data_IF_615696569972
#
_entry.id   IF_615696569972
#
_cell.length_a   1.000
_cell.length_b   1.000
_cell.length_c   1.000
_cell.angle_alpha   90.00
_cell.angle_beta   90.00
_cell.angle_gamma   90.00
#
_symmetry.space_group_name_H-M   'P 1'
#
loop_
_entity.id
_entity.type
_entity.pdbx_description
1 polymer ?
#
# COMPACT_ATOMS: atom_id res chain seq x y z
N UNK A 1 10.32 16.92 -25.96
CA UNK A 1 10.48 17.62 -24.29
C UNK A 1 8.88 18.01 -23.83
N UNK A 2 7.75 18.83 -24.75
CA UNK A 2 6.91 19.05 -24.26
C UNK A 2 5.66 18.50 -23.33
N UNK A 3 5.75 17.29 -23.79
CA UNK A 3 5.06 16.40 -23.62
C UNK A 3 5.52 15.68 -22.38
N UNK A 4 6.78 15.60 -22.16
CA UNK A 4 7.56 14.47 -20.95
C UNK A 4 7.97 16.24 -20.04
N UNK A 5 7.90 17.13 -19.72
CA UNK A 5 8.24 17.93 -18.98
C UNK A 5 7.09 18.43 -18.28
N UNK A 6 5.66 18.27 -18.66
CA UNK A 6 4.46 17.88 -17.31
C UNK A 6 4.38 16.81 -16.46
N UNK A 7 5.18 15.74 -17.04
CA UNK A 7 4.97 14.43 -16.45
C UNK A 7 6.17 14.49 -15.14
N UNK A 8 7.10 15.21 -15.66
CA UNK A 8 8.17 15.69 -14.49
C UNK A 8 7.85 16.77 -13.59
N UNK A 9 6.78 17.61 -13.99
CA UNK A 9 6.11 17.87 -12.37
C UNK A 9 5.14 17.59 -11.77
N UNK A 10 4.80 16.82 -12.18
CA UNK A 10 3.74 15.53 -11.69
C UNK A 10 3.69 15.98 -9.82
N UNK A 11 3.28 15.59 -9.27
CA UNK A 11 3.22 15.54 -7.53
C UNK A 11 2.31 14.40 -7.20
N UNK A 12 2.68 13.86 -5.58
CA UNK A 12 2.26 12.59 -5.48
C UNK A 12 3.22 11.73 -5.23
N UNK A 13 3.07 10.44 -4.73
CA UNK A 13 3.86 9.15 -4.67
C UNK A 13 4.14 9.05 -6.31
N UNK A 14 2.94 9.15 -7.53
CA UNK A 14 3.74 8.66 -8.58
C UNK A 14 4.56 9.55 -9.23
N UNK A 15 4.08 11.18 -8.89
CA UNK A 15 5.39 11.76 -9.18
C UNK A 15 6.15 11.73 -8.92
N UNK A 16 7.27 11.23 -7.70
CA UNK A 16 8.48 11.07 -7.63
C UNK A 16 8.64 9.88 -8.55
N UNK A 17 8.21 9.12 -9.04
CA UNK A 17 8.52 7.79 -9.83
C UNK A 17 8.59 8.60 -11.78
N UNK A 18 7.56 9.30 -11.63
CA UNK A 18 7.71 9.99 -13.26
C UNK A 18 8.67 11.23 -13.31
N UNK A 19 8.96 11.21 -12.26
CA UNK A 19 9.68 12.83 -12.14
C UNK A 19 11.34 12.60 -12.47
N UNK A 20 11.60 11.39 -12.13
CA UNK A 20 13.26 10.75 -12.61
C UNK A 20 12.94 10.43 -14.28
N UNK A 21 12.12 9.59 -14.67
CA UNK A 21 11.67 9.11 -15.98
C UNK A 21 11.44 10.29 -16.93
N UNK A 22 10.25 11.20 -16.30
CA UNK A 22 10.30 12.45 -17.19
C UNK A 22 11.92 13.25 -17.67
N UNK A 23 12.25 13.66 -16.87
CA UNK A 23 13.60 14.47 -16.77
C UNK A 23 15.06 13.97 -17.53
N UNK A 24 14.82 12.28 -17.22
CA UNK A 24 15.83 11.72 -18.08
C UNK A 24 15.50 11.61 -19.60
N UNK A 25 14.02 11.46 -20.03
CA UNK A 25 13.61 11.45 -21.29
C UNK A 25 13.88 12.34 -21.88
N UNK A 26 13.37 13.82 -21.25
CA UNK A 26 13.70 15.37 -21.56
C UNK A 26 15.22 15.80 -22.01
N UNK A 27 16.12 15.35 -21.33
CA UNK A 27 17.45 15.12 -21.26
C UNK A 27 18.04 14.64 -22.40
N UNK A 28 17.50 13.24 -22.71
CA UNK A 28 17.88 12.51 -23.93
C UNK A 28 17.72 13.45 -24.98
N UNK A 29 15.96 13.56 -24.97
CA UNK A 29 15.60 14.09 -26.53
C UNK A 29 16.25 15.40 -26.63
N UNK A 30 16.75 16.07 -25.52
CA UNK A 30 17.80 17.45 -25.83
C UNK A 30 19.49 16.59 -26.45
N UNK A 31 19.59 15.84 -25.99
CA UNK A 31 20.90 15.46 -26.19
C UNK A 31 21.03 14.57 -27.99
N UNK A 32 19.83 13.83 -28.19
CA UNK A 32 19.71 13.19 -29.31
C UNK A 32 19.53 14.73 -30.52
N UNK A 33 18.80 15.98 -30.06
CA UNK A 33 18.42 16.63 -31.11
C UNK A 33 19.70 17.56 -31.19
N UNK A 34 20.29 17.97 -29.80
CA UNK A 34 21.92 18.25 -30.74
C UNK A 34 22.44 17.32 -31.35
N UNK A 35 22.60 15.81 -30.98
CA UNK A 35 23.45 14.94 -32.30
C UNK A 35 22.89 14.82 -33.71
N UNK A 36 21.73 15.14 -33.67
CA UNK A 36 20.88 15.29 -35.16
C UNK A 36 21.35 16.31 -35.64
N UNK A 37 21.63 17.62 -35.08
CA UNK A 37 21.67 18.90 -35.80
C UNK A 37 23.46 18.90 -35.82
N UNK A 38 24.25 18.34 -35.36
CA UNK A 38 25.55 18.58 -35.12
C UNK A 38 26.41 17.35 -35.81
N UNK A 39 25.88 15.97 -35.52
CA UNK A 39 26.34 15.05 -35.74
C UNK A 39 26.67 14.18 -37.10
N UNK A 40 25.18 14.18 -37.62
CA UNK A 40 24.82 13.47 -38.34
C UNK A 40 24.50 14.57 -40.54
N UNK A 41 24.89 15.71 -39.50
CA UNK A 41 25.13 16.65 -40.97
C UNK A 41 26.69 16.62 -41.04
N UNK A 42 27.65 16.41 -40.06
CA UNK A 42 28.96 16.45 -40.52
C UNK A 42 29.44 14.85 -41.11
N UNK A 43 28.58 13.84 -40.38
CA UNK A 43 29.18 12.46 -40.73
C UNK A 43 28.30 12.44 -42.91
N UNK A 44 27.55 12.90 -42.64
CA UNK A 44 26.93 13.08 -44.34
C UNK A 44 27.39 13.65 -45.06
N UNK A 45 28.56 14.97 -44.58
CA UNK A 45 29.55 15.59 -45.29
C UNK A 45 30.87 14.86 -46.11
N UNK A 46 31.20 13.92 -44.81
CA UNK A 46 32.50 13.27 -44.48
C UNK A 46 31.93 12.02 -45.77
N UNK A 47 30.81 11.01 -45.01
CA UNK A 47 30.75 9.51 -45.68
C UNK A 47 29.93 9.96 -47.07
N UNK A 48 30.28 9.98 -47.73
CA UNK A 48 29.87 10.66 -49.42
C UNK A 48 29.71 8.95 -50.12
N UNK A 49 28.49 8.67 -50.55
CA UNK A 49 28.17 7.13 -50.84
C UNK A 49 28.47 7.30 -52.49
N UNK A 50 29.03 6.58 -52.97
CA UNK A 50 29.47 6.75 -54.25
C UNK A 50 28.23 6.48 -55.55
N UNK A 51 27.61 5.90 -54.69
CA UNK A 51 26.32 5.13 -55.65
C UNK A 51 25.50 6.65 -55.77
N UNK A 52 25.49 7.50 -55.21
CA UNK A 52 24.52 8.91 -54.97
C UNK A 52 24.81 9.70 -55.67
N UNK A 53 24.42 10.24 -56.97
CA UNK A 53 24.74 11.33 -58.06
C UNK A 53 23.82 12.64 -57.71
N UNK A 54 23.66 13.79 -58.04
CA UNK A 54 23.65 14.78 -57.66
C UNK A 54 21.93 15.00 -57.50
N UNK A 55 21.05 14.08 -58.18
CA UNK A 55 19.67 13.78 -58.22
C UNK A 55 19.22 12.55 -57.92
N UNK A 56 19.89 12.14 -56.74
CA UNK A 56 18.98 10.93 -55.49
C UNK A 56 18.95 10.01 -56.95
N UNK A 57 18.79 9.62 -58.34
CA UNK A 57 18.80 8.61 -59.27
C UNK A 57 19.87 7.65 -59.62
N UNK A 58 19.89 6.37 -58.50
CA UNK A 58 21.22 5.43 -58.82
C UNK A 58 20.94 5.30 -60.70
N UNK A 59 22.02 5.16 -61.32
CA UNK A 59 22.13 5.29 -62.30
C UNK A 59 23.77 4.33 -62.77
N UNK A 60 23.61 3.24 -63.08
CA UNK A 60 24.30 2.32 -63.65
C UNK A 60 24.37 0.82 -62.91
N UNK A 61 25.12 -0.10 -63.82
CA UNK A 61 25.59 -1.09 -63.14
C UNK A 61 26.05 -1.62 -61.67
N UNK A 62 25.79 -2.52 -60.90
CA UNK A 62 26.43 -3.04 -59.36
C UNK A 62 28.19 -2.85 -59.34
N UNK A 63 28.54 -2.09 -59.49
CA UNK A 63 30.39 -1.94 -59.70
C UNK A 63 31.08 -2.37 -58.42
N UNK A 64 31.02 -2.30 -57.24
CA UNK A 64 31.13 -2.89 -55.78
C UNK A 64 30.03 -4.20 -55.33
N UNK A 65 31.37 -4.47 -54.99
CA UNK A 65 30.92 -5.75 -53.85
C UNK A 65 29.53 -5.64 -52.97
N UNK A 66 29.81 -4.60 -52.00
CA UNK A 66 28.88 -3.64 -51.75
C UNK A 66 27.45 -3.92 -52.34
N UNK A 67 27.31 -3.64 -53.60
CA UNK A 67 26.42 -3.37 -54.07
C UNK A 67 25.67 -4.56 -54.35
N UNK A 68 26.50 -5.69 -54.81
CA UNK A 68 26.27 -6.97 -54.54
C UNK A 68 25.18 -7.98 -53.64
N UNK A 69 25.46 -7.29 -52.67
CA UNK A 69 25.27 -8.03 -51.49
C UNK A 69 23.99 -6.99 -50.64
N UNK A 70 24.76 -6.29 -50.30
CA UNK A 70 23.55 -4.92 -49.46
C UNK A 70 22.55 -3.96 -50.07
N UNK A 71 23.20 -3.97 -51.25
CA UNK A 71 22.61 -3.49 -52.57
C UNK A 71 21.26 -4.51 -52.87
N UNK A 72 21.21 -5.68 -52.35
CA UNK A 72 20.06 -6.82 -52.75
C UNK A 72 19.06 -6.41 -51.12
N UNK A 73 19.50 -6.25 -50.26
CA UNK A 73 18.98 -5.67 -49.49
C UNK A 73 17.96 -4.28 -49.23
N UNK A 74 19.11 -3.46 -49.60
CA UNK A 74 17.94 -2.02 -49.88
C UNK A 74 17.23 -1.70 -50.93
N UNK A 75 17.29 -2.64 -51.91
CA UNK A 75 16.75 -2.84 -53.11
C UNK A 75 15.34 -3.59 -53.17
N UNK A 76 15.40 -4.13 -51.63
CA UNK A 76 14.15 -4.75 -51.28
C UNK A 76 13.69 -3.78 -50.13
N UNK A 77 14.14 -3.22 -49.65
CA UNK A 77 13.37 -2.07 -48.67
C UNK A 77 12.86 -1.27 -49.39
N UNK A 78 14.01 -0.48 -50.72
CA UNK A 78 13.07 0.53 -51.44
C UNK A 78 12.03 -0.05 -51.88
N UNK A 79 11.78 -1.28 -52.59
CA UNK A 79 10.81 -1.36 -53.43
C UNK A 79 9.50 -1.86 -52.37
N UNK A 80 9.61 -2.73 -51.08
CA UNK A 80 8.71 -2.57 -50.02
C UNK A 80 8.14 -0.81 -49.35
N UNK A 81 9.02 -0.23 -49.37
CA UNK A 81 8.39 1.29 -48.93
C UNK A 81 8.20 2.09 -50.17
N UNK A 82 8.57 1.79 -50.87
CA UNK A 82 7.78 2.30 -52.41
C UNK A 82 5.80 1.64 -52.60
N UNK A 83 6.42 0.71 -52.48
CA UNK A 83 4.63 -0.18 -51.74
C UNK A 83 3.89 0.22 -50.87
N UNK A 84 4.53 0.57 -49.89
CA UNK A 84 3.71 1.51 -48.64
C UNK A 84 3.53 3.01 -48.70
N UNK A 85 3.82 2.79 -49.84
CA UNK A 85 4.05 4.69 -49.89
C UNK A 85 2.56 4.57 -51.21
N UNK A 86 2.68 3.76 -52.31
CA UNK A 86 1.55 3.47 -53.18
C UNK A 86 0.44 3.34 -52.60
N UNK A 87 0.75 2.58 -51.75
CA UNK A 87 -0.63 2.16 -50.49
C UNK A 87 -0.71 3.08 -49.76
N UNK A 88 -0.18 3.84 -48.92
CA UNK A 88 -0.68 5.31 -48.42
C UNK A 88 -1.07 6.36 -49.76
N UNK A 89 -0.83 6.42 -50.46
CA UNK A 89 -1.24 7.51 -51.39
C UNK A 89 -2.85 7.41 -51.67
N UNK A 90 -2.74 5.82 -51.94
CA UNK A 90 -4.49 5.41 -52.24
C UNK A 90 -5.14 5.47 -51.32
N UNK A 91 -5.08 5.04 -49.89
CA UNK A 91 -5.77 5.22 -48.92
C UNK A 91 -6.18 6.97 -48.73
N UNK A 92 -5.19 7.97 -49.13
CA UNK A 92 -5.26 9.21 -48.61
C UNK A 92 -6.13 9.72 -49.68
N UNK A 93 -6.07 8.89 -50.67
CA UNK A 93 -6.84 10.23 -51.91
C UNK A 93 -8.39 9.64 -51.78
N UNK A 94 -7.95 8.55 -50.85
CA UNK A 94 -9.82 7.83 -50.59
C UNK A 94 -10.16 8.94 -49.43
N UNK A 95 -9.54 9.14 -48.69
CA UNK A 95 -9.80 9.70 -47.42
C UNK A 95 -10.54 11.21 -47.83
N UNK A 96 -9.01 11.83 -48.54
CA UNK A 96 -9.68 13.08 -48.94
C UNK A 96 -10.74 13.60 -49.75
N UNK A 97 -11.23 12.18 -50.75
CA UNK A 97 -12.20 12.23 -51.40
C UNK A 97 -13.56 12.19 -50.80
N UNK A 98 -13.79 11.06 -49.46
CA UNK A 98 -14.40 10.90 -48.56
C UNK A 98 -14.79 11.43 -47.53
N UNK A 99 -14.24 13.02 -47.16
CA UNK A 99 -14.01 13.65 -46.14
C UNK A 99 -15.07 13.92 -44.45
N UNK A 100 -16.22 13.45 -45.15
CA UNK A 100 -17.41 13.51 -43.94
C UNK A 100 -17.45 12.20 -43.84
N UNK A 101 -17.11 11.27 -44.04
CA UNK A 101 -16.91 9.98 -43.82
C UNK A 101 -15.89 9.32 -43.04
N UNK A 102 -14.75 10.17 -43.33
CA UNK A 102 -13.81 9.70 -42.41
C UNK A 102 -13.60 10.57 -41.07
N UNK A 103 -14.28 11.79 -40.87
CA UNK A 103 -14.81 12.37 -40.11
C UNK A 103 -15.67 11.40 -38.99
N UNK A 104 -16.54 10.66 -39.39
CA UNK A 104 -17.46 9.94 -39.18
C UNK A 104 -16.74 8.62 -37.95
N UNK A 105 -15.87 8.16 -39.62
CA UNK A 105 -14.51 7.32 -39.08
C UNK A 105 -14.17 7.71 -37.54
N UNK A 106 -13.22 8.40 -37.52
CA UNK A 106 -12.65 8.93 -36.84
C UNK A 106 -13.13 9.31 -35.21
N UNK A 107 -14.44 10.23 -35.34
CA UNK A 107 -15.47 10.51 -34.46
C UNK A 107 -15.58 9.43 -33.76
N UNK A 108 -16.13 8.09 -34.46
CA UNK A 108 -17.01 6.82 -34.50
C UNK A 108 -16.00 5.92 -32.99
N UNK A 109 -14.56 5.71 -33.97
CA UNK A 109 -13.66 5.75 -33.14
C UNK A 109 -12.97 5.98 -31.84
N UNK A 110 -13.12 7.31 -31.95
CA UNK A 110 -13.10 8.30 -30.85
C UNK A 110 -14.02 7.94 -29.55
N UNK A 111 -14.65 8.02 -30.39
CA UNK A 111 -16.35 7.88 -29.11
C UNK A 111 -16.60 6.50 -28.60
N UNK A 112 -16.07 5.61 -29.53
CA UNK A 112 -15.82 4.47 -29.09
C UNK A 112 -14.32 3.92 -28.23
N UNK A 113 -13.24 4.10 -28.27
CA UNK A 113 -12.48 4.55 -27.04
C UNK A 113 -12.69 5.17 -25.97
N UNK A 114 -13.49 6.23 -25.94
CA UNK A 114 -13.40 6.86 -24.83
C UNK A 114 -14.97 5.86 -24.01
N UNK A 115 -15.56 5.55 -24.90
CA UNK A 115 -16.82 4.72 -24.44
C UNK A 115 -16.11 3.28 -23.11
N UNK A 116 -15.14 2.79 -24.24
CA UNK A 116 -14.35 2.00 -23.73
C UNK A 116 -13.26 1.88 -22.18
N UNK A 117 -13.07 3.13 -22.13
CA UNK A 117 -12.54 3.53 -20.85
C UNK A 117 -13.26 3.34 -19.59
N UNK A 118 -14.51 3.23 -19.69
CA UNK A 118 -15.96 3.00 -18.64
C UNK A 118 -15.48 1.08 -18.54
N UNK A 119 -14.91 0.75 -19.06
CA UNK A 119 -15.40 -0.94 -19.03
C UNK A 119 -13.97 -1.49 -18.73
N UNK A 120 -12.73 -0.25 -18.93
CA UNK A 120 -11.96 -0.77 -17.71
C UNK A 120 -11.91 -0.31 -16.35
N UNK A 121 -11.65 -1.20 -15.60
CA UNK A 121 -11.18 -1.15 -13.85
C UNK A 121 -9.46 -0.22 -14.04
N UNK A 122 -9.73 -0.16 -12.55
CA UNK A 122 -8.94 0.78 -12.10
C UNK A 122 -8.23 0.77 -10.86
N UNK A 123 -7.00 0.52 -11.12
CA UNK A 123 -5.88 -0.01 -10.17
C UNK A 123 -4.75 0.79 -9.82
N UNK A 124 -4.15 0.93 -8.36
CA UNK A 124 -2.94 1.72 -8.70
C UNK A 124 -2.01 1.34 -8.81
N UNK A 125 -1.54 0.01 -8.86
CA UNK A 125 -0.25 -0.74 -9.26
C UNK A 125 -0.97 -2.37 -9.49
N UNK A 126 -0.82 -3.07 -10.55
CA UNK A 126 -1.48 -4.41 -10.83
C UNK A 126 -0.34 -5.25 -10.08
N UNK A 127 -1.33 -5.95 -9.51
CA UNK A 127 -0.48 -6.95 -8.15
C UNK A 127 0.26 -7.88 -8.96
N UNK A 128 1.80 -8.13 -8.98
CA UNK A 128 2.54 -9.15 -9.49
C UNK A 128 2.99 -10.00 -8.41
N UNK A 129 3.04 -11.28 -9.37
CA UNK A 129 3.49 -12.38 -8.43
C UNK A 129 4.85 -12.61 -8.49
N UNK A 130 5.32 -12.17 -6.89
CA UNK A 130 7.05 -12.09 -6.08
C UNK A 130 7.11 -13.54 -5.97
N UNK A 131 6.32 -14.28 -5.64
CA UNK A 131 6.78 -15.55 -5.37
C UNK A 131 6.71 -15.48 -3.82
N UNK A 132 5.72 -14.32 -3.65
CA UNK A 132 5.77 -14.23 -1.80
C UNK A 132 4.39 -13.94 -1.11
N UNK A 133 3.98 -14.22 -0.15
CA UNK A 133 2.78 -13.66 0.51
C UNK A 133 2.17 -13.09 1.82
N UNK A 134 1.37 -13.03 2.35
CA UNK A 134 1.36 -12.78 3.74
C UNK A 134 0.64 -13.19 4.22
N UNK A 135 0.02 -13.85 5.63
CA UNK A 135 -1.05 -13.85 6.11
C UNK A 135 -0.86 -13.52 7.63
N UNK A 136 -2.16 -12.62 7.98
CA UNK A 136 -1.59 -11.89 9.47
C UNK A 136 -3.03 -12.20 10.29
N UNK A 137 -3.05 -12.62 11.48
CA UNK A 137 -4.16 -12.91 11.90
C UNK A 137 -3.67 -12.35 13.98
N UNK A 138 -4.95 -12.23 14.63
CA UNK A 138 -5.05 -12.00 15.71
C UNK A 138 -5.91 -13.31 16.74
N UNK A 139 -5.41 -13.79 17.97
CA UNK A 139 -5.61 -14.06 19.13
C UNK A 139 -7.03 -13.21 19.87
N UNK A 140 -8.04 -13.47 20.68
CA UNK A 140 -8.81 -13.20 21.20
C UNK A 140 -7.51 -12.22 22.09
N UNK A 141 -8.34 -11.21 22.32
CA UNK A 141 -7.94 -10.03 23.67
C UNK A 141 -7.82 -10.53 24.89
N UNK A 142 -6.65 -10.32 25.09
CA UNK A 142 -6.04 -11.22 26.75
C UNK A 142 -5.46 -12.26 26.38
N UNK A 143 -5.13 -12.72 25.22
CA UNK A 143 -4.55 -14.03 25.20
C UNK A 143 -3.01 -13.44 25.31
N UNK A 144 -2.39 -15.06 25.72
CA UNK A 144 -0.74 -14.96 26.22
C UNK A 144 -0.09 -14.59 25.19
N UNK A 145 1.37 -14.57 25.18
CA UNK A 145 2.21 -14.51 23.84
C UNK A 145 2.35 -16.39 23.71
N UNK A 146 2.75 -17.41 24.77
CA UNK A 146 2.31 -18.74 24.47
C UNK A 146 0.45 -19.30 23.68
N UNK A 147 -0.10 -18.57 24.11
CA UNK A 147 -0.83 -19.08 23.03
C UNK A 147 -1.14 -18.12 22.05
N UNK A 148 -0.52 -17.27 21.67
CA UNK A 148 -0.27 -16.43 19.92
C UNK A 148 0.51 -17.76 19.82
N UNK A 149 1.83 -17.87 20.12
CA UNK A 149 3.06 -18.62 19.56
C UNK A 149 2.57 -20.16 18.82
N UNK A 150 1.54 -20.61 19.86
CA UNK A 150 0.98 -22.22 19.61
C UNK A 150 0.39 -21.79 18.09
N UNK A 151 -0.92 -20.65 18.22
CA UNK A 151 -1.88 -20.53 17.18
C UNK A 151 -0.73 -20.21 15.78
N UNK A 152 0.33 -19.47 16.28
CA UNK A 152 1.04 -19.22 15.18
C UNK A 152 1.75 -20.30 14.50
N UNK A 153 2.47 -21.56 15.42
CA UNK A 153 2.50 -22.79 14.67
C UNK A 153 1.83 -23.99 14.04
N UNK A 154 0.59 -23.43 14.61
CA UNK A 154 -0.46 -24.67 13.96
C UNK A 154 -0.91 -23.68 12.68
N UNK A 155 -1.00 -22.49 12.35
CA UNK A 155 -1.21 -21.97 11.12
C UNK A 155 -0.21 -22.25 10.16
N UNK A 156 1.61 -22.16 10.52
CA UNK A 156 2.52 -21.75 9.96
C UNK A 156 2.77 -23.64 9.35
N UNK A 157 2.16 -24.90 10.40
CA UNK A 157 1.97 -26.17 9.93
C UNK A 157 1.30 -25.95 8.72
N UNK A 158 0.07 -25.99 8.77
CA UNK A 158 -0.90 -25.82 7.97
C UNK A 158 -0.73 -24.90 6.51
N UNK A 159 0.32 -23.86 6.30
CA UNK A 159 0.62 -23.69 5.11
C UNK A 159 2.09 -24.10 4.86
N UNK A 160 2.52 -24.80 5.67
CA UNK A 160 3.97 -25.53 5.15
C UNK A 160 3.37 -26.50 4.58
N UNK A 161 1.98 -27.43 4.74
CA UNK A 161 1.64 -28.17 3.76
C UNK A 161 1.38 -28.54 2.66
N UNK A 162 1.76 -27.12 2.16
CA UNK A 162 0.97 -27.06 0.89
C UNK A 162 2.48 -26.74 -0.07
N UNK A 163 2.50 -27.77 -1.13
CA UNK A 163 4.04 -28.10 -2.15
C UNK A 163 4.70 -26.52 -2.29
N UNK A 164 4.01 -25.90 -2.71
CA UNK A 164 4.13 -23.99 -3.26
C UNK A 164 4.88 -23.25 -2.00
N UNK A 165 4.65 -23.97 -0.82
CA UNK A 165 5.19 -23.05 0.07
C UNK A 165 6.78 -23.80 0.35
N UNK A 166 7.80 -22.79 0.51
CA UNK A 166 9.22 -23.24 0.62
C UNK A 166 9.65 -23.06 1.99
N UNK A 167 9.26 -21.93 2.80
CA UNK A 167 9.30 -21.95 3.86
C UNK A 167 8.20 -20.66 4.38
N UNK A 168 8.38 -20.39 5.70
CA UNK A 168 7.53 -19.58 6.80
C UNK A 168 8.30 -18.77 7.33
N UNK A 169 8.26 -17.51 7.70
CA UNK A 169 8.61 -16.84 8.85
C UNK A 169 7.58 -16.19 9.83
N UNK A 170 7.39 -16.39 10.97
CA UNK A 170 6.42 -16.04 11.65
C UNK A 170 7.06 -15.27 12.93
N UNK A 171 6.05 -13.91 12.79
CA UNK A 171 6.38 -12.58 13.75
C UNK A 171 5.02 -12.27 14.54
N UNK A 172 5.59 -12.49 16.06
CA UNK A 172 4.27 -12.05 16.95
C UNK A 172 4.50 -10.51 17.30
N UNK A 173 3.55 -10.02 17.42
CA UNK A 173 3.53 -8.54 18.33
C UNK A 173 4.18 -7.33 16.71
N UNK A 174 3.70 -7.65 15.72
CA UNK A 174 4.38 -7.32 14.63
C UNK A 174 2.78 -6.36 13.94
N UNK A 175 3.03 -5.23 13.24
CA UNK A 175 1.84 -4.11 12.54
C UNK A 175 1.34 -2.81 13.52
N UNK A 176 0.52 -2.10 13.24
CA UNK A 176 0.38 -0.81 13.65
C UNK A 176 -0.46 -1.00 14.79
N UNK A 177 -0.76 -2.11 15.20
CA UNK A 177 -1.38 -2.73 16.31
C UNK A 177 -0.49 -3.36 17.04
N UNK A 178 0.79 -3.05 17.16
CA UNK A 178 1.69 -3.81 18.49
C UNK A 178 1.29 -5.02 19.11
N UNK A 179 1.44 -5.78 19.54
CA UNK A 179 0.77 -6.63 20.76
C UNK A 179 0.87 -8.33 20.29
N UNK A 180 1.21 -8.80 21.70
CA UNK A 180 1.05 -10.20 21.98
C UNK A 180 0.33 -11.27 21.17
N UNK A 181 -0.68 -10.17 20.88
CA UNK A 181 -2.03 -10.85 20.36
C UNK A 181 -1.96 -10.83 18.86
N UNK A 182 -0.93 -10.44 17.99
CA UNK A 182 -1.19 -10.11 16.41
C UNK A 182 0.17 -10.88 16.33
N UNK A 183 -0.24 -11.51 15.18
CA UNK A 183 0.95 -12.22 14.50
C UNK A 183 0.63 -12.68 13.14
N UNK A 184 1.94 -12.30 12.13
CA UNK A 184 2.26 -12.36 11.16
C UNK A 184 2.85 -13.41 10.62
N UNK A 185 3.19 -13.71 9.48
CA UNK A 185 3.24 -15.27 8.69
C UNK A 185 3.91 -14.97 7.34
N UNK A 186 4.86 -14.41 7.17
CA UNK A 186 5.76 -14.22 5.67
C UNK A 186 5.84 -15.37 5.12
N UNK A 187 5.15 -15.38 3.92
CA UNK A 187 5.66 -16.72 3.29
C UNK A 187 6.14 -16.78 2.09
N UNK A 188 6.91 -17.65 1.98
CA UNK A 188 7.77 -17.37 0.37
C UNK A 188 7.73 -18.92 -0.30
N UNK A 189 7.38 -18.92 -1.38
CA UNK A 189 6.58 -19.68 -2.20
C UNK A 189 7.48 -20.07 -3.42
N UNK A 190 7.78 -21.56 -3.76
CA UNK A 190 8.51 -21.72 -5.08
C UNK A 190 8.51 -20.97 -6.12
N UNK A 191 9.62 -21.13 -6.95
CA UNK A 191 9.28 -20.09 -8.05
C UNK A 191 8.21 -20.20 -9.15
N UNK A 192 7.99 -19.19 -9.42
CA UNK A 192 6.61 -18.90 -10.30
C UNK A 192 6.65 -19.76 -11.56
N UNK A 193 7.48 -20.51 -12.21
CA UNK A 193 7.84 -21.25 -13.19
C UNK A 193 7.81 -23.11 -13.41
N UNK A 194 8.13 -23.01 -11.34
CA UNK A 194 7.66 -24.84 -10.79
C UNK A 194 6.81 -24.86 -10.04
N UNK A 195 5.66 -24.10 -9.83
CA UNK A 195 4.19 -24.11 -9.86
C UNK A 195 2.65 -23.53 -10.68
N UNK A 196 1.90 -24.25 -10.30
CA UNK A 196 0.65 -24.00 -11.42
C UNK A 196 -0.35 -22.84 -10.93
N UNK A 197 -0.33 -23.08 -9.26
CA UNK A 197 -1.21 -21.45 -8.82
C UNK A 197 -0.14 -20.36 -8.72
N UNK A 198 -0.78 -19.55 -8.85
CA UNK A 198 -0.55 -18.20 -8.66
C UNK A 198 -0.46 -17.62 -7.18
N UNK A 199 0.20 -16.89 -6.66
CA UNK A 199 -0.07 -16.21 -5.41
C UNK A 199 -1.26 -15.75 -4.96
N UNK A 200 -2.01 -15.29 -5.67
CA UNK A 200 -3.60 -14.94 -5.46
C UNK A 200 -4.14 -16.04 -5.36
N UNK A 201 -3.70 -17.24 -6.05
CA UNK A 201 -5.08 -18.19 -5.55
C UNK A 201 -4.53 -18.97 -4.85
N UNK A 202 -3.17 -19.16 -4.18
CA UNK A 202 -3.12 -19.78 -3.09
C UNK A 202 -3.18 -18.86 -1.80
N UNK A 203 -3.29 -17.17 -2.04
CA UNK A 203 -3.79 -17.09 -0.94
C UNK A 203 -5.51 -17.19 -0.63
N UNK A 204 -5.98 -17.22 -1.79
CA UNK A 204 -7.64 -17.76 -1.26
C UNK A 204 -7.95 -18.81 -0.77
N UNK A 205 -7.08 -19.74 -0.96
CA UNK A 205 -6.88 -20.98 -0.50
C UNK A 205 -6.76 -20.88 0.82
N UNK A 206 -5.47 -20.18 1.29
CA UNK A 206 -5.04 -20.04 2.86
C UNK A 206 -6.23 -19.26 3.54
N UNK A 207 -6.71 -18.46 2.88
CA UNK A 207 -7.81 -17.99 3.66
C UNK A 207 -9.26 -18.75 3.91
N UNK A 208 -9.58 -19.39 2.73
CA UNK A 208 -10.39 -21.02 3.38
C UNK A 208 -10.10 -21.69 4.24
N UNK A 209 -8.71 -22.27 4.41
CA UNK A 209 -8.04 -23.01 5.25
C UNK A 209 -8.45 -22.65 6.79
N UNK A 210 -7.28 -21.22 6.70
CA UNK A 210 -7.38 -20.64 8.00
C UNK A 210 -8.85 -20.06 8.72
N UNK A 211 -9.84 -20.16 7.73
CA UNK A 211 -11.29 -19.52 8.32
C UNK A 211 -11.56 -20.87 9.55
N UNK A 212 -11.36 -21.73 8.98
CA UNK A 212 -11.98 -22.68 9.76
C UNK A 212 -11.26 -23.27 11.32
N UNK A 213 -9.72 -22.67 11.12
CA UNK A 213 -8.95 -22.70 13.05
C UNK A 213 -9.69 -21.97 13.77
N UNK A 214 -10.31 -22.62 15.07
CA UNK A 214 -10.71 -22.10 15.78
C UNK A 214 -9.85 -20.98 16.88
N UNK A 215 -10.29 -19.75 17.51
CA UNK A 215 -9.01 -19.39 18.30
C UNK A 215 -8.27 -17.92 17.60
N UNK A 216 -8.39 -17.76 16.32
CA UNK A 216 -8.19 -16.96 15.54
C UNK A 216 -8.58 -15.92 14.85
N UNK A 217 -8.71 -15.05 14.36
CA UNK A 217 -9.34 -14.01 13.56
C UNK A 217 -8.47 -13.27 11.98
N UNK A 218 -8.30 -13.82 11.32
CA UNK A 218 -7.28 -13.87 9.74
C UNK A 218 -7.81 -12.26 9.72
N UNK A 219 -6.74 -11.64 9.68
CA UNK A 219 -7.26 -9.78 9.17
C UNK A 219 -6.12 -9.93 7.88
N UNK A 220 -5.26 -10.47 7.10
CA UNK A 220 -4.64 -10.49 5.91
C UNK A 220 -4.44 -12.39 5.38
N UNK A 221 -4.79 -12.32 4.24
CA UNK A 221 -4.15 -13.78 3.32
C UNK A 221 -4.01 -13.13 2.09
N UNK A 222 -2.71 -13.25 1.62
CA UNK A 222 -2.84 -12.12 0.43
C UNK A 222 -1.37 -11.22 0.22
N UNK A 223 -0.91 -10.66 -1.25
CA UNK A 223 -0.18 -9.77 -1.13
C UNK A 223 -0.53 -8.60 -0.51
N UNK A 224 0.41 -8.14 -0.06
CA UNK A 224 0.37 -6.50 0.10
C UNK A 224 0.76 -5.37 -1.10
N UNK A 225 0.48 -4.44 -0.98
CA UNK A 225 0.35 -3.32 -2.05
C UNK A 225 1.57 -3.10 -2.21
N UNK A 226 2.67 -3.01 -3.55
CA UNK A 226 3.79 -3.31 -3.29
C UNK A 226 4.28 -1.62 -3.34
N UNK A 227 3.55 -0.34 -3.25
CA UNK A 227 3.76 0.93 -2.67
C UNK A 227 3.33 1.01 -1.43
N UNK A 228 3.95 0.98 0.01
CA UNK A 228 3.55 1.55 0.83
C UNK A 228 2.92 -0.06 1.84
N UNK A 229 2.95 -1.29 1.59
CA UNK A 229 2.77 -2.17 2.41
C UNK A 229 1.85 -2.15 3.06
N UNK A 230 0.27 -1.81 2.48
CA UNK A 230 -0.81 -1.74 3.50
C UNK A 230 -1.92 -2.15 2.43
N UNK A 231 -3.06 -2.59 2.99
CA UNK A 231 -4.38 -3.24 2.23
C UNK A 231 -4.34 -2.32 0.87
N UNK A 232 -4.97 -2.83 -0.02
CA UNK A 232 -5.30 -2.33 -1.24
C UNK A 232 -5.88 -1.14 -1.10
N UNK A 233 -7.42 -1.53 0.14
CA UNK A 233 -8.31 -0.43 0.36
C UNK A 233 -8.51 -0.04 1.69
N UNK A 234 -8.17 1.14 2.14
CA UNK A 234 -7.78 2.13 3.21
C UNK A 234 -8.96 3.26 3.17
N UNK A 235 -9.49 3.21 4.15
CA UNK A 235 -10.37 4.24 4.90
C UNK A 235 -10.73 4.77 6.30
N UNK A 236 -10.79 5.80 6.99
CA UNK A 236 -11.33 5.86 8.16
C UNK A 236 -12.42 6.85 8.47
N UNK A 237 -13.50 6.19 9.63
CA UNK A 237 -14.48 7.25 9.80
C UNK A 237 -13.53 7.72 11.08
N UNK A 238 -14.24 9.32 11.34
CA UNK A 238 -13.71 10.64 11.78
C UNK A 238 -14.72 10.71 12.47
N UNK A 239 -14.25 11.90 14.03
CA UNK A 239 -15.20 12.29 14.89
C UNK A 239 -14.94 12.37 15.94
N UNK A 240 -15.62 13.28 16.72
CA UNK A 240 -15.21 13.75 18.33
C UNK A 240 -14.91 12.42 19.32
N UNK A 241 -16.17 12.29 19.31
CA UNK A 241 -16.63 10.93 20.01
C UNK A 241 -16.52 9.13 19.82
N UNK A 242 -15.33 8.37 20.44
CA UNK A 242 -15.06 6.86 20.15
C UNK A 242 -15.97 6.09 20.38
N UNK A 243 -16.93 6.52 21.30
CA UNK A 243 -18.16 5.40 21.44
C UNK A 243 -18.81 5.16 20.67
N UNK A 244 -19.30 6.89 19.64
CA UNK A 244 -19.92 7.33 18.63
C UNK A 244 -19.56 6.71 17.61
N UNK A 245 -18.11 6.69 17.46
CA UNK A 245 -17.64 6.13 15.89
C UNK A 245 -17.36 4.60 16.16
N UNK A 246 -17.41 3.62 17.15
CA UNK A 246 -17.81 2.41 17.26
C UNK A 246 -19.27 2.07 16.69
N UNK A 247 -20.45 2.96 17.10
CA UNK A 247 -21.63 2.06 17.11
C UNK A 247 -21.64 2.68 15.53
N UNK A 248 -21.19 3.53 15.13
CA UNK A 248 -21.65 3.93 13.49
C UNK A 248 -20.56 2.92 12.62
N UNK A 249 -19.48 2.26 13.38
CA UNK A 249 -18.42 1.56 12.20
C UNK A 249 -19.27 0.44 12.49
N UNK A 250 -19.67 -0.06 12.79
CA UNK A 250 -20.40 -1.58 13.68
C UNK A 250 -21.11 -2.03 12.52
N UNK A 251 -22.31 -1.67 12.16
CA UNK A 251 -23.45 -1.72 11.23
C UNK A 251 -22.92 -1.37 10.26
N UNK A 252 -21.72 -0.82 9.68
CA UNK A 252 -21.04 -0.40 8.45
C UNK A 252 -20.55 -1.54 8.33
N UNK A 253 -19.74 -2.39 9.32
CA UNK A 253 -18.85 -3.44 8.32
C UNK A 253 -19.62 -4.10 8.33
N UNK A 254 -20.38 -4.49 8.73
CA UNK A 254 -21.51 -5.80 8.44
C UNK A 254 -22.12 -5.22 7.42
N UNK A 255 -22.33 -4.01 6.36
CA UNK A 255 -22.62 -3.70 5.14
C UNK A 255 -21.76 -4.32 4.04
N UNK A 256 -20.37 -3.48 4.72
CA UNK A 256 -19.29 -3.72 3.94
C UNK A 256 -18.99 -5.73 3.25
N UNK A 257 -19.31 -5.92 4.55
CA UNK A 257 -18.86 -7.94 4.58
C UNK A 257 -19.56 -7.82 3.32
N UNK A 258 -20.64 -7.76 2.80
CA UNK A 258 -21.78 -7.90 1.70
C UNK A 258 -21.65 -7.44 0.59
N UNK A 259 -20.53 -7.02 0.15
CA UNK A 259 -19.95 -6.23 -0.78
C UNK A 259 -18.93 -7.51 -1.49
N UNK A 260 -19.28 -7.96 -2.83
CA UNK A 260 -18.85 -8.86 -3.63
C UNK A 260 -16.76 -8.49 -4.07
N UNK A 261 -16.14 -9.19 -3.56
CA UNK A 261 -14.80 -9.29 -4.00
C UNK A 261 -14.71 -8.77 -2.88
N UNK A 262 -14.53 -7.66 -1.49
CA UNK A 262 -14.25 -7.88 -0.57
C UNK A 262 -13.73 -8.90 0.26
N UNK A 263 -12.40 -8.56 0.60
CA UNK A 263 -11.88 -9.47 1.57
C UNK A 263 -11.17 -9.03 2.61
N UNK A 264 -10.72 -10.15 3.74
CA UNK A 264 -9.68 -9.15 4.74
C UNK A 264 -9.71 -7.84 5.37
N UNK A 265 -11.27 -7.79 5.21
CA UNK A 265 -12.02 -6.92 5.97
C UNK A 265 -11.33 -6.38 7.33
N UNK A 266 -10.84 -5.37 7.76
CA UNK A 266 -10.18 -5.18 9.35
C UNK A 266 -10.58 -4.07 9.61
N UNK A 267 -10.92 -3.63 11.09
CA UNK A 267 -10.77 -3.07 11.54
C UNK A 267 -9.89 -2.15 13.05
N UNK A 268 -9.45 -0.92 12.86
CA UNK A 268 -8.77 -0.65 13.94
C UNK A 268 -9.00 -0.57 15.35
N UNK A 269 -10.55 -0.67 15.64
CA UNK A 269 -11.48 -0.83 16.75
C UNK A 269 -11.56 -2.28 16.88
N UNK A 270 -10.78 -2.56 18.06
CA UNK A 270 -10.97 -4.41 18.15
C UNK A 270 -11.56 -4.52 19.56
N UNK A 271 -12.22 -5.49 19.76
CA UNK A 271 -13.09 -5.46 21.19
C UNK A 271 -11.87 -5.39 22.36
N UNK A 272 -12.64 -4.94 23.08
CA UNK A 272 -12.22 -4.48 24.51
C UNK A 272 -11.59 -5.28 25.08
N UNK A 273 -10.31 -4.81 25.69
CA UNK A 273 -9.10 -5.94 26.55
C UNK A 273 -10.02 -5.95 27.70
N UNK A 274 -9.65 -7.13 28.23
CA UNK A 274 -10.11 -7.20 29.45
C UNK A 274 -8.91 -6.29 30.80
N UNK A 275 -8.74 -5.31 31.49
CA UNK A 275 -7.89 -4.60 32.22
C UNK A 275 -8.28 -4.92 33.51
N UNK A 276 -7.35 -4.30 34.73
CA UNK A 276 -7.35 -4.51 35.91
C UNK A 276 -7.72 -3.26 36.26
N UNK A 277 -8.42 -2.56 36.76
CA UNK A 277 -8.31 -0.99 37.68
C UNK A 277 -7.98 -1.37 38.82
N UNK A 278 -7.12 -0.27 39.52
CA UNK A 278 -6.81 0.33 40.99
C UNK A 278 -7.32 1.10 41.11
N UNK A 279 -8.40 1.78 42.18
CA UNK A 279 -8.83 2.72 42.05
C UNK A 279 -8.25 3.22 44.00
N UNK A 280 -7.36 4.11 43.87
CA UNK A 280 -6.33 4.61 45.04
C UNK A 280 -7.81 5.29 45.76
N UNK A 281 -7.61 4.40 47.40
CA UNK A 281 -8.94 5.12 48.36
C UNK A 281 -7.84 6.01 49.33
N UNK A 282 -7.76 7.24 48.65
CA UNK A 282 -7.01 8.56 48.92
C UNK A 282 -6.97 9.01 50.02
N UNK A 283 -8.29 8.88 51.16
CA UNK A 283 -8.58 9.19 52.64
C UNK A 283 -7.16 7.84 53.58
N UNK A 284 -7.56 6.83 53.10
CA UNK A 284 -7.16 5.39 53.85
C UNK A 284 -5.29 5.51 53.60
N UNK A 285 -5.12 5.86 52.14
CA UNK A 285 -3.91 6.10 51.55
C UNK A 285 -3.13 6.95 52.33
N UNK A 286 -3.51 8.27 53.00
CA UNK A 286 -2.92 9.45 53.49
C UNK A 286 -3.18 9.11 54.86
N UNK A 287 -3.99 8.59 55.79
CA UNK A 287 -4.10 7.97 56.90
C UNK A 287 -2.47 7.10 56.96
N UNK A 288 -2.06 6.18 56.52
CA UNK A 288 -1.55 4.97 56.30
C UNK A 288 0.17 5.72 55.71
N UNK A 289 -0.11 7.30 55.43
CA UNK A 289 1.36 7.99 55.11
C UNK A 289 1.88 7.46 53.18
N UNK A 290 0.92 6.88 52.74
CA UNK A 290 1.18 6.71 51.40
C UNK A 290 0.82 7.41 50.22
N UNK A 291 1.65 7.72 49.61
CA UNK A 291 1.25 8.75 48.54
C UNK A 291 0.80 7.90 47.14
N UNK A 292 0.00 8.35 46.13
CA UNK A 292 -0.50 7.76 45.11
C UNK A 292 0.95 7.21 43.89
N UNK A 293 2.23 7.61 44.07
CA UNK A 293 3.02 7.19 43.48
C UNK A 293 4.24 5.91 44.32
N UNK A 294 3.93 6.55 45.86
CA UNK A 294 4.27 5.00 46.44
C UNK A 294 3.64 3.79 46.07
N UNK A 295 2.22 3.97 45.85
CA UNK A 295 1.48 3.01 45.67
C UNK A 295 1.94 2.35 44.40
N UNK A 296 1.54 3.28 43.02
CA UNK A 296 1.77 2.83 41.59
C UNK A 296 2.76 2.50 41.30
N UNK A 297 4.21 2.66 42.04
CA UNK A 297 5.52 2.33 41.59
C UNK A 297 6.18 0.91 41.78
N UNK A 298 5.93 0.12 43.09
CA UNK A 298 5.80 -0.97 43.14
C UNK A 298 4.91 -2.26 42.22
N UNK A 299 3.32 -1.46 41.78
CA UNK A 299 2.96 -2.43 41.00
C UNK A 299 3.42 -2.41 40.22
N UNK A 300 4.02 -1.26 39.02
CA UNK A 300 4.08 -1.18 37.85
C UNK A 300 5.99 -2.19 37.96
N UNK A 301 6.44 -1.66 38.80
CA UNK A 301 8.01 -3.37 39.11
C UNK A 301 7.12 -4.21 39.00
N UNK A 302 6.44 -4.49 40.07
CA UNK A 302 6.00 -6.15 39.90
C UNK A 302 5.08 -6.75 38.73
N UNK A 303 4.47 -5.95 38.07
CA UNK A 303 3.41 -6.14 37.13
C UNK A 303 4.38 -5.95 35.69
N UNK A 304 4.84 -5.37 35.18
CA UNK A 304 5.42 -4.40 34.21
C UNK A 304 6.54 -4.65 34.26
N UNK A 305 7.37 -4.87 34.90
CA UNK A 305 8.65 -4.94 35.45
C UNK A 305 9.84 -3.25 35.05
N UNK A 306 10.61 -3.51 35.61
CA UNK A 306 11.40 -1.77 35.57
C UNK A 306 12.86 -2.53 35.39
N UNK A 307 13.67 -1.82 34.57
CA UNK A 307 14.63 -1.71 34.01
C UNK A 307 15.54 -1.08 35.28
N UNK A 308 16.46 -2.14 36.22
CA UNK A 308 17.14 -1.32 37.06
C UNK A 308 18.92 -1.38 36.77
N UNK A 309 18.89 -1.68 35.33
CA UNK A 309 20.46 -1.45 35.09
C UNK A 309 20.61 -2.23 33.43
N UNK A 310 21.63 -2.02 33.21
CA UNK A 310 22.29 -2.66 32.00
C UNK A 310 23.07 -3.77 32.13
N UNK A 311 23.34 -4.76 31.45
CA UNK A 311 24.64 -5.77 31.60
C UNK A 311 25.16 -5.92 30.25
N UNK A 312 26.79 -5.60 30.34
CA UNK A 312 27.22 -6.04 29.03
C UNK A 312 27.97 -7.58 29.24
N UNK A 313 27.35 -7.97 27.93
CA UNK A 313 27.77 -9.44 27.69
C UNK A 313 29.15 -9.43 27.48
N UNK A 314 29.83 -10.88 27.16
CA UNK A 314 31.65 -11.17 27.05
C UNK A 314 31.18 -10.68 25.25
N UNK A 315 29.97 -10.51 24.71
CA UNK A 315 30.10 -10.73 23.26
C UNK A 315 30.25 -8.95 23.26
N UNK A 316 30.49 -8.54 23.79
CA UNK A 316 29.91 -6.59 23.91
C UNK A 316 28.55 -6.32 23.59
N UNK A 317 27.65 -7.38 23.93
CA UNK A 317 26.28 -6.83 23.02
C UNK A 317 25.78 -6.48 25.18
N UNK A 318 24.85 -5.17 24.86
CA UNK A 318 24.14 -4.69 26.48
C UNK A 318 22.77 -5.48 26.44
N UNK A 319 22.72 -5.85 27.48
CA UNK A 319 21.27 -6.68 27.90
C UNK A 319 20.70 -5.80 29.05
N UNK A 320 19.15 -5.68 28.48
CA UNK A 320 18.68 -4.96 30.23
C UNK A 320 18.27 -5.76 31.38
N UNK A 321 18.79 -5.19 32.32
CA UNK A 321 18.55 -5.81 33.69
C UNK A 321 16.54 -5.60 34.25
N UNK A 322 16.16 -6.70 34.33
CA UNK A 322 14.35 -6.34 34.71
C UNK A 322 14.18 -6.77 35.95
N UNK A 323 13.65 -6.11 36.77
CA UNK A 323 13.19 -6.71 37.70
C UNK A 323 11.40 -6.53 37.71
N UNK A 324 11.19 -7.98 38.16
CA UNK A 324 9.40 -8.08 38.04
C UNK A 324 9.00 -9.39 38.74
N UNK A 325 7.48 -9.62 38.92
CA UNK A 325 7.34 -10.89 39.95
C UNK A 325 8.27 -12.15 38.64
N UNK A 326 8.24 -12.61 39.57
CA UNK A 326 8.23 -14.30 38.85
C UNK A 326 7.09 -14.76 37.97
N UNK A 327 7.73 -15.21 37.04
CA UNK A 327 6.76 -15.93 36.07
C UNK A 327 5.85 -16.37 36.65
N UNK A 328 6.40 -17.65 37.69
CA UNK A 328 5.50 -18.42 38.19
C UNK A 328 4.54 -18.21 39.00
N UNK A 329 4.95 -16.92 39.66
CA UNK A 329 3.98 -16.05 41.05
C UNK A 329 2.96 -16.06 40.16
N UNK A 330 1.67 -16.64 41.15
CA UNK A 330 0.18 -16.29 41.17
C UNK A 330 0.04 -14.96 41.18
N UNK A 331 -1.22 -14.24 39.61
CA UNK A 331 -1.11 -13.40 39.19
C UNK A 331 -2.74 -12.78 39.23
N UNK A 332 -3.43 -13.79 40.07
CA UNK A 332 -4.63 -13.55 40.63
C UNK A 332 -5.34 -12.28 40.77
N UNK A 333 -6.50 -11.54 40.75
CA UNK A 333 -7.09 -10.64 41.72
C UNK A 333 -6.66 -10.48 43.05
N UNK A 334 -6.81 -11.54 43.90
CA UNK A 334 -7.11 -12.04 45.02
C UNK A 334 -5.15 -12.19 45.65
N UNK A 335 -4.53 -12.16 44.53
CA UNK A 335 -2.86 -12.42 44.86
C UNK A 335 -2.56 -10.61 44.64
N UNK A 336 -2.82 -9.94 43.87
CA UNK A 336 -2.76 -8.73 43.48
C UNK A 336 -3.05 -7.77 44.78
N UNK A 337 -4.60 -8.18 45.64
CA UNK A 337 -4.85 -7.24 46.46
C UNK A 337 -4.27 -7.70 47.57
N UNK A 338 -3.45 -8.91 47.88
CA UNK A 338 -2.26 -8.93 48.93
C UNK A 338 -0.90 -8.43 48.83
N UNK A 339 -0.76 -7.82 47.71
CA UNK A 339 1.06 -7.23 47.68
C UNK A 339 1.49 -5.81 48.75
N UNK A 340 2.30 -6.16 49.45
CA UNK A 340 3.10 -5.65 50.17
C UNK A 340 3.59 -4.73 49.73
N UNK A 341 3.00 -3.01 50.34
CA UNK A 341 3.80 -1.48 50.11
C UNK A 341 4.31 -1.15 51.58
N UNK A 342 5.69 -0.68 51.37
CA UNK A 342 6.38 -0.29 52.13
C UNK A 342 6.04 1.15 52.76
N UNK A 343 5.11 1.69 53.43
CA UNK A 343 4.69 2.92 54.17
C UNK A 343 5.18 3.17 55.50
N UNK A 344 6.66 3.70 54.75
CA UNK A 344 7.32 4.15 55.94
C UNK A 344 8.41 3.46 56.88
N UNK A 345 8.66 3.83 58.09
CA UNK A 345 9.56 2.64 58.93
C UNK A 345 8.39 2.88 60.29
N UNK A 346 8.12 2.05 61.29
CA UNK A 346 7.75 1.75 62.48
C UNK A 346 8.82 2.32 63.27
N UNK A 347 8.61 2.30 64.34
CA UNK A 347 9.25 3.24 65.80
C UNK A 347 10.42 2.19 65.72
N UNK A 348 10.15 1.15 65.81
CA UNK A 348 11.45 0.21 66.16
C UNK A 348 12.65 0.12 64.82
N UNK A 349 12.10 1.06 63.69
CA UNK A 349 13.38 1.06 62.24
C UNK A 349 12.74 -0.05 61.28
N UNK A 350 11.99 -0.78 61.80
CA UNK A 350 11.63 -1.66 60.67
C UNK A 350 10.53 -1.29 59.49
N UNK A 351 10.23 -1.51 58.50
CA UNK A 351 9.69 -1.50 56.93
C UNK A 351 8.14 -1.69 57.84
N UNK A 352 6.96 -0.52 57.61
CA UNK A 352 5.84 -0.59 57.41
C UNK A 352 5.38 -1.41 56.05
N UNK A 353 4.65 -2.10 56.72
CA UNK A 353 3.88 -3.15 55.69
C UNK A 353 2.52 -2.86 55.57
N UNK A 354 1.88 -2.29 54.36
CA UNK A 354 0.44 -2.23 54.11
C UNK A 354 0.14 -3.37 53.16
N UNK A 355 -0.96 -3.92 52.95
CA UNK A 355 -1.94 -4.68 51.85
C UNK A 355 -2.31 -3.75 51.00
N UNK A 356 -2.40 -3.96 49.23
CA UNK A 356 -2.91 -2.96 48.15
C UNK A 356 -4.12 -2.65 48.97
N UNK A 357 -5.05 -4.21 49.05
CA UNK A 357 -6.53 -3.70 49.13
C UNK A 357 -7.03 -3.23 50.27
N UNK A 358 -5.71 -2.85 51.39
CA UNK A 358 -6.13 -1.45 52.90
C UNK A 358 -6.05 0.02 51.72
N UNK A 359 -5.37 -0.31 50.81
CA UNK A 359 -5.46 1.17 50.45
C UNK A 359 -5.80 1.99 48.94
N UNK A 360 -6.16 0.76 47.86
CA UNK A 360 -6.72 0.49 46.85
C UNK A 360 -8.14 -0.76 46.86
N UNK A 361 -9.01 0.07 45.78
CA UNK A 361 -9.76 -1.28 45.16
C UNK A 361 -9.42 -1.51 44.04
N UNK A 362 -9.45 -2.88 43.69
CA UNK A 362 -9.43 -3.77 42.57
C UNK A 362 -10.46 -3.65 42.12
N UNK A 363 -10.54 -3.64 40.39
CA UNK A 363 -12.26 -4.58 40.27
C UNK A 363 -11.71 -4.65 38.03
N UNK A 364 -12.15 -5.80 38.10
CA UNK A 364 -12.45 -6.60 36.41
C UNK A 364 -13.18 -4.97 35.81
N UNK A 365 -12.44 -4.56 34.49
CA UNK A 365 -12.99 -3.60 33.66
C UNK A 365 -12.31 -3.38 31.85
N UNK A 366 -13.22 -3.51 31.18
CA UNK A 366 -13.11 -3.45 29.94
C UNK A 366 -12.34 -2.16 29.81
N UNK A 367 -10.95 -2.49 28.63
CA UNK A 367 -10.36 -0.86 28.08
C UNK A 367 -10.22 -0.86 26.82
N UNK A 368 -10.68 0.54 26.38
CA UNK A 368 -10.25 0.67 24.82
C UNK A 368 -8.98 -0.08 24.60
N UNK A 369 -8.79 -0.72 23.25
CA UNK A 369 -7.32 -1.52 22.91
C UNK A 369 -6.64 -0.41 22.41
N UNK A 370 -7.08 0.38 21.53
CA UNK A 370 -6.07 1.58 20.79
C UNK A 370 -7.15 2.69 20.24
N UNK A 371 -6.86 3.67 20.42
CA UNK A 371 -7.27 4.92 20.48
C UNK A 371 -6.44 5.29 19.43
N UNK A 372 -7.02 5.90 17.79
CA UNK A 372 -5.94 6.22 16.57
C UNK A 372 -7.00 7.97 16.54
N UNK A 373 -5.94 8.67 15.96
CA UNK A 373 -6.14 10.04 15.86
C UNK A 373 -5.80 10.85 14.30
N UNK A 374 -6.35 11.45 13.69
CA UNK A 374 -5.90 12.20 12.42
C UNK A 374 -6.63 13.47 12.57
N UNK A 375 -5.71 14.27 12.11
CA UNK A 375 -5.92 15.67 12.33
C UNK A 375 -6.40 16.07 13.24
N UNK A 376 -6.26 15.48 14.45
CA UNK A 376 -6.53 15.69 15.69
C UNK A 376 -8.28 15.24 16.55
N UNK A 377 -8.98 14.36 15.29
CA UNK A 377 -10.12 13.84 15.48
C UNK A 377 -9.93 12.44 15.67
N UNK A 378 -10.57 11.64 16.76
CA UNK A 378 -10.58 10.42 16.48
C UNK A 378 -10.92 9.86 15.00
N UNK A 379 -9.84 8.46 14.89
CA UNK A 379 -10.06 7.48 13.60
C UNK A 379 -10.48 6.34 14.15
N UNK A 380 -11.94 5.76 13.49
CA UNK A 380 -11.41 4.23 13.34
C UNK A 380 -10.75 3.80 11.71
N UNK A 381 -9.92 3.13 11.72
CA UNK A 381 -9.44 2.71 10.09
C UNK A 381 -10.00 1.60 10.02
N UNK A 382 -10.33 1.73 8.78
CA UNK A 382 -11.10 0.26 7.97
C UNK A 382 -9.99 -0.16 7.25
N UNK A 383 -9.87 -1.71 6.87
CA UNK A 383 -8.59 -1.99 5.69
C UNK A 383 -8.93 -2.90 4.73
N UNK A 384 -9.48 -3.40 3.94
CA UNK A 384 -9.33 -4.42 3.33
C UNK A 384 -9.00 -4.93 2.36
N UNK A 385 -8.72 -6.08 1.44
CA UNK A 385 -8.12 -6.43 0.28
C UNK A 385 -9.35 -6.57 -0.56
N UNK A 386 -9.36 -6.74 -1.88
CA UNK A 386 -10.05 -7.11 -3.34
C UNK A 386 -9.59 -8.34 -3.82
N UNK A 387 -10.73 -9.14 -4.06
CA UNK A 387 -10.39 -10.47 -5.04
C UNK A 387 -11.56 -10.70 -5.92
N UNK A 388 -10.51 -10.93 -7.46
CA UNK A 388 -11.71 -11.26 -7.89
C UNK A 388 -12.45 -9.89 -8.84
N UNK A 389 -11.94 -8.88 -8.84
CA UNK A 389 -12.63 -7.45 -9.01
C UNK A 389 -11.48 -6.33 -9.00
N UNK A 390 -11.85 -5.54 -9.56
CA UNK A 390 -10.61 -4.29 -9.21
C UNK A 390 -11.11 -3.34 -8.11
N UNK A 391 -9.83 -2.77 -7.46
CA UNK A 391 -9.76 -2.06 -6.39
C UNK A 391 -10.93 -0.56 -6.68
N UNK A 392 -10.94 -0.08 -7.67
CA UNK A 392 -11.28 1.26 -7.99
C UNK A 392 -13.29 1.09 -8.13
N UNK A 393 -13.66 -0.38 -8.66
CA UNK A 393 -14.88 -0.99 -8.41
C UNK A 393 -15.50 -1.15 -7.66
N UNK A 394 -14.83 -1.61 -6.47
CA UNK A 394 -15.46 -1.98 -4.58
C UNK A 394 -14.80 -1.11 -4.23
N UNK A 395 -13.97 -0.02 -3.99
CA UNK A 395 -14.14 1.28 -3.65
C UNK A 395 -15.28 2.32 -3.95
N UNK A 396 -15.70 2.43 -4.96
CA UNK A 396 -16.82 3.38 -5.77
C UNK A 396 -18.15 2.53 -4.99
N UNK A 397 -18.24 1.24 -4.63
CA UNK A 397 -19.31 0.33 -4.00
C UNK A 397 -19.42 0.81 -2.27
N UNK A 398 -18.39 1.16 -2.01
CA UNK A 398 -17.57 1.19 -0.54
C UNK A 398 -18.09 2.64 -0.45
N UNK A 399 -17.71 3.82 -1.23
CA UNK A 399 -18.49 4.99 -1.15
C UNK A 399 -19.80 5.27 -1.55
N UNK A 400 -20.73 4.59 -2.32
CA UNK A 400 -21.94 4.63 -2.17
C UNK A 400 -22.74 4.25 -1.01
N UNK A 401 -22.15 3.01 -0.20
CA UNK A 401 -22.90 2.98 1.32
C UNK A 401 -22.16 3.67 2.09
N UNK A 402 -20.76 4.59 2.07
CA UNK A 402 -21.03 5.48 2.85
C UNK A 402 -21.66 6.74 2.43
N UNK A 403 -22.04 7.56 1.30
CA UNK A 403 -22.66 8.38 0.95
C UNK A 403 -24.14 8.39 1.42
N UNK A 404 -24.56 6.67 1.36
CA UNK A 404 -26.38 6.82 2.19
C UNK A 404 -25.91 6.46 3.46
N UNK A 405 -24.55 6.87 4.19
CA UNK A 405 -25.18 6.22 5.89
C UNK A 405 -25.08 7.86 6.31
N UNK A 406 -25.64 8.08 7.14
CA UNK A 406 -26.25 9.41 7.88
C UNK A 406 -25.14 9.67 8.82
N UNK A 407 -24.36 10.49 8.64
CA UNK A 407 -23.19 11.26 9.99
C UNK A 407 -23.67 12.34 10.27
N UNK A 408 -23.70 11.78 11.62
CA UNK A 408 -23.66 13.70 12.45
C UNK A 408 -22.86 14.38 12.32
N UNK A 409 -23.30 15.72 12.93
CA UNK A 409 -22.30 16.81 12.53
C UNK A 409 -21.04 16.51 13.43
N UNK A 410 -19.81 16.99 12.97
CA UNK A 410 -18.44 16.88 12.72
C UNK A 410 -18.10 15.31 12.54
N UNK A 411 -19.39 14.60 12.27
CA UNK A 411 -18.42 13.28 12.03
C UNK A 411 -18.30 13.03 10.30
N UNK A 412 -17.18 12.02 9.74
CA UNK A 412 -17.29 11.97 8.50
C UNK A 412 -16.38 10.88 8.34
N UNK A 413 -16.34 10.26 6.82
CA UNK A 413 -15.10 9.48 6.36
C UNK A 413 -14.26 10.29 5.58
N UNK A 414 -12.68 9.39 5.19
CA UNK A 414 -11.65 10.00 4.22
C UNK A 414 -11.16 8.68 4.01
N UNK A 415 -11.17 8.24 2.36
CA UNK A 415 -10.24 7.34 1.70
C UNK A 415 -8.86 7.88 2.36
N UNK A 416 -7.98 6.53 2.43
CA UNK A 416 -6.31 6.62 2.76
C UNK A 416 -5.63 5.81 1.68
N UNK A 417 -4.41 5.26 2.36
CA UNK A 417 -3.87 4.01 1.67
C UNK A 417 -3.48 4.45 0.07
N UNK A 418 -3.49 3.44 -0.38
CA UNK A 418 -3.43 3.03 -2.07
C UNK A 418 -4.68 3.50 -2.51
N UNK A 419 -6.07 4.04 -1.86
CA UNK A 419 -6.91 4.14 -2.79
C UNK A 419 -7.28 5.30 -2.76
N UNK A 420 -6.39 6.46 -1.94
CA UNK A 420 -6.03 8.39 -1.79
C UNK A 420 -5.29 7.99 -2.70
N UNK A 421 -4.19 7.20 -2.90
CA UNK A 421 -2.75 7.53 -3.54
C UNK A 421 -3.21 6.99 -5.19
N UNK A 422 -4.32 6.09 -5.69
CA UNK A 422 -4.85 6.52 -6.98
C UNK A 422 -5.58 7.49 -7.71
N UNK A 423 -6.83 8.01 -6.49
CA UNK A 423 -7.69 9.35 -6.87
C UNK A 423 -6.76 10.52 -6.64
N UNK A 424 -5.71 10.99 -6.48
CA UNK A 424 -4.59 11.65 -6.83
C UNK A 424 -3.89 11.69 -7.89
N UNK A 425 -3.23 10.08 -7.84
CA UNK A 425 -2.73 10.38 -9.08
C UNK A 425 -3.47 10.23 -10.64
N UNK A 426 -4.40 9.57 -10.39
CA UNK A 426 -5.05 10.41 -11.59
C UNK A 426 -5.67 11.44 -12.14
N UNK A 427 -5.96 12.06 -10.76
CA UNK A 427 -6.16 13.90 -10.79
C UNK A 427 -4.69 14.44 -11.57
N UNK A 428 -3.37 14.32 -10.97
CA UNK A 428 -2.40 14.73 -11.48
C UNK A 428 -2.10 14.31 -12.98
N UNK A 429 -2.40 12.63 -13.31
CA UNK A 429 -2.21 12.77 -14.77
C UNK A 429 -2.82 13.23 -15.51
N UNK A 430 -4.34 13.85 -15.55
CA UNK A 430 -5.14 14.63 -16.23
C UNK A 430 -5.07 15.74 -16.17
N UNK A 431 -4.01 16.31 -15.31
CA UNK A 431 -3.65 18.03 -15.49
C UNK A 431 -2.50 17.94 -15.81
N UNK A 432 -1.44 16.77 -15.81
CA UNK A 432 -0.61 16.64 -16.52
C UNK A 432 -0.77 16.67 -18.10
N UNK A 433 -1.81 15.81 -18.71
CA UNK A 433 -2.23 15.65 -19.77
C UNK A 433 -2.49 16.95 -20.60
N UNK A 434 -3.63 17.84 -19.84
CA UNK A 434 -4.18 18.85 -20.07
C UNK A 434 -3.24 19.99 -20.35
N UNK A 435 -2.04 20.00 -19.88
CA UNK A 435 -0.42 20.74 -20.10
C UNK A 435 0.22 20.20 -21.12
N UNK A 436 0.32 19.21 -21.38
CA UNK A 436 0.88 18.85 -22.48
C UNK A 436 -0.14 19.28 -23.42
N UNK A 437 -1.10 19.15 -23.79
CA UNK A 437 -2.43 19.26 -24.92
C UNK A 437 -1.70 20.47 -25.49
N UNK A 438 -2.09 21.56 -24.02
CA UNK A 438 -1.99 23.51 -24.28
C UNK A 438 0.02 23.18 -24.84
N UNK A 439 0.79 22.84 -24.65
CA UNK A 439 2.18 23.24 -24.75
C UNK A 439 2.35 23.11 -26.08
N UNK A 440 2.10 21.68 -26.95
CA UNK A 440 2.11 20.98 -28.07
C UNK A 440 1.06 22.10 -28.76
N UNK A 441 -0.38 22.42 -28.38
CA UNK A 441 -0.90 23.47 -29.22
C UNK A 441 -0.03 24.91 -29.39
N UNK A 442 0.08 25.16 -28.46
CA UNK A 442 1.25 26.56 -28.80
C UNK A 442 2.90 26.33 -29.54
N UNK A 443 3.24 25.13 -29.60
CA UNK A 443 4.67 24.94 -30.10
C UNK A 443 3.79 25.19 -31.71
N UNK A 444 3.01 23.88 -32.40
CA UNK A 444 2.59 23.75 -33.09
C UNK A 444 1.71 24.95 -34.02
N UNK A 445 1.03 26.11 -33.11
CA UNK A 445 0.74 27.17 -33.54
C UNK A 445 1.41 28.66 -33.47
N UNK A 446 3.13 28.47 -32.94
CA UNK A 446 4.13 29.44 -33.33
C UNK A 446 4.69 28.70 -34.57
N UNK A 447 4.73 27.70 -34.93
CA UNK A 447 6.01 26.66 -35.97
C UNK A 447 4.89 26.79 -37.06
N UNK A 448 3.34 26.80 -37.31
CA UNK A 448 2.71 27.08 -38.49
C UNK A 448 2.03 28.49 -38.78
N UNK A 449 2.56 29.66 -37.72
CA UNK A 449 1.89 30.69 -37.64
C UNK A 449 0.11 30.92 -37.89
N UNK A 450 -0.38 29.48 -37.25
CA UNK A 450 -1.52 29.21 -37.93
C UNK A 450 -2.53 28.97 -36.43
N UNK A 451 -3.51 29.76 -35.81
CA UNK A 451 -4.23 28.87 -34.61
C UNK A 451 -5.61 27.89 -35.34
N UNK A 452 -5.41 27.24 -36.53
CA UNK A 452 -6.40 26.54 -37.21
C UNK A 452 -5.82 25.23 -37.27
N UNK A 453 -4.24 25.26 -38.03
CA UNK A 453 -3.64 24.27 -38.15
C UNK A 453 -3.22 23.28 -37.13
N UNK A 454 -2.71 23.71 -36.02
CA UNK A 454 -2.44 22.77 -35.05
C UNK A 454 -3.51 22.01 -34.13
N UNK A 455 -5.23 22.70 -34.55
CA UNK A 455 -6.17 21.65 -34.52
C UNK A 455 -5.80 20.01 -35.15
N UNK A 456 -6.07 20.49 -36.73
CA UNK A 456 -5.95 19.68 -37.92
C UNK A 456 -4.92 18.41 -37.39
#
# INVERSE_FOLDING_TARGET
VAVFLPIGFMQGIIGKFFHEFGLTIVAAVLISMFVAFTLDPMLSSVWHDPAIRAHGQRQGPPVTFYDKTLGRVTNWFDRATERLAAGYERLLRWALGHKLLTLLIAGGIFALSVAMVRLLGTEFVPQADFSETNVAFYTPQGSSLEATEAKARQVGDILRSYPEVRYTVTTINSGVAAGKTNASLYIRLVDRHQRTRNAQQLAADFRERLRVVPGITVTQAGLLEPVGGQKQIEFSLQGPDQAELERLARPLIDKLRAIPGLVDLDSSSKPDKPTLEVYVKREAASELGLSTAQIATPLRTLVAGTIVGNWRAPDDQTYDVIVRLAPEAPTTLHDLERLPLTAGLNADGTPRIVRLNQVAELSEATGTNQINRRAMLREIQITANVHGRTTGEVSNDIRAILDQTAFAPGYGFTFGGATKNMQESFAYALQALAMAIIFIYMILASQFKSFLQPLA
#
